data_IF_955874205534
#
_entry.id   IF_955874205534
#
_cell.length_a   1.000
_cell.length_b   1.000
_cell.length_c   1.000
_cell.angle_alpha   90.00
_cell.angle_beta   90.00
_cell.angle_gamma   90.00
#
_symmetry.space_group_name_H-M   'P 1'
#
loop_
_entity.id
_entity.type
_entity.pdbx_description
1 polymer ?
#
# COMPACT_ATOMS: atom_id res chain seq x y z
N UNK A 1 -9.55 -4.47 -0.41
CA UNK A 1 -10.02 -3.70 -1.99
C UNK A 1 -10.39 -2.38 -2.43
N UNK A 2 -9.83 -2.06 -2.97
CA UNK A 2 -10.23 -0.66 -3.47
C UNK A 2 -11.89 -0.66 -4.47
N UNK A 3 -12.72 -0.41 -4.17
CA UNK A 3 -14.04 -0.37 -5.10
C UNK A 3 -14.95 0.17 -5.42
N UNK A 4 -15.49 1.29 -6.45
CA UNK A 4 -16.34 2.59 -6.57
C UNK A 4 -17.10 2.63 -5.16
N UNK A 5 -17.97 2.05 -4.68
CA UNK A 5 -18.20 2.23 -3.56
C UNK A 5 -17.80 2.54 -2.56
N UNK A 6 -16.44 1.83 -1.54
CA UNK A 6 -15.95 2.19 -1.03
C UNK A 6 -15.26 3.09 -1.19
N UNK A 7 -14.60 3.67 -2.31
CA UNK A 7 -14.09 4.39 -2.59
C UNK A 7 -14.39 6.29 -2.30
N UNK A 8 -16.30 6.24 -2.90
CA UNK A 8 -16.91 7.57 -3.10
C UNK A 8 -17.54 7.31 -1.79
N UNK A 9 -17.86 6.55 -0.65
CA UNK A 9 -18.74 6.58 -0.03
C UNK A 9 -18.32 8.01 1.39
N UNK A 10 -16.78 8.45 1.24
CA UNK A 10 -16.48 9.82 1.79
C UNK A 10 -15.78 11.03 1.21
N UNK A 11 -16.57 10.93 0.15
CA UNK A 11 -16.35 12.15 -0.92
C UNK A 11 -17.67 12.50 -1.04
N UNK A 12 -18.27 13.49 0.10
CA UNK A 12 -19.49 14.16 0.32
C UNK A 12 -19.67 15.42 -1.41
N UNK A 13 -18.37 15.81 -2.27
CA UNK A 13 -18.06 16.34 -3.13
C UNK A 13 -18.47 15.90 -4.21
N UNK A 14 -18.74 14.64 -4.34
CA UNK A 14 -19.05 13.95 -5.98
C UNK A 14 -20.56 12.69 -5.45
N UNK A 15 -21.33 12.87 -6.74
CA UNK A 15 -22.70 12.10 -6.49
C UNK A 15 -22.46 10.71 -7.48
N UNK A 16 -22.81 10.19 -7.40
CA UNK A 16 -23.67 8.87 -8.14
C UNK A 16 -25.10 9.12 -8.78
N UNK A 17 -25.18 9.32 -10.10
CA UNK A 17 -25.90 9.75 -10.68
C UNK A 17 -27.12 8.43 -11.78
N UNK A 18 -26.15 7.51 -12.14
CA UNK A 18 -26.78 6.25 -13.15
C UNK A 18 -25.69 5.69 -12.54
N UNK A 19 -26.45 4.40 -13.24
CA UNK A 19 -25.58 3.04 -13.10
C UNK A 19 -25.14 2.00 -11.54
N UNK A 20 -25.85 2.86 -10.81
CA UNK A 20 -25.88 2.31 -8.87
C UNK A 20 -25.41 0.67 -8.78
N UNK A 21 -26.01 -0.29 -9.55
CA UNK A 21 -25.40 -1.69 -9.64
C UNK A 21 -23.97 -1.95 -9.58
N UNK A 22 -23.26 -0.98 -10.69
CA UNK A 22 -22.40 -1.30 -10.62
C UNK A 22 -20.86 -1.09 -9.88
N UNK A 23 -21.31 -0.56 -8.78
CA UNK A 23 -20.52 0.45 -8.20
C UNK A 23 -19.44 -0.65 -7.27
N UNK A 24 -19.37 -2.23 -6.93
CA UNK A 24 -19.03 -3.03 -7.04
C UNK A 24 -17.45 -2.96 -7.45
N UNK A 25 -17.76 -2.47 -8.71
CA UNK A 25 -16.20 -2.80 -10.08
C UNK A 25 -14.93 -2.26 -8.81
N UNK A 26 -13.97 -2.56 -8.89
CA UNK A 26 -12.71 -2.68 -8.77
C UNK A 26 -12.51 -1.56 -9.30
N UNK A 27 -11.52 -0.48 -8.53
CA UNK A 27 -10.37 0.99 -9.12
C UNK A 27 -8.83 0.02 -8.88
N UNK A 28 -7.98 0.37 -10.06
CA UNK A 28 -6.87 -0.05 -10.38
C UNK A 28 -6.21 0.92 -10.71
N UNK A 29 -6.61 1.71 -10.96
CA UNK A 29 -5.54 3.15 -11.78
C UNK A 29 -6.98 4.61 -12.00
N UNK A 30 -6.39 5.74 -11.66
CA UNK A 30 -7.07 6.54 -12.62
C UNK A 30 -6.80 7.11 -13.79
N UNK A 31 -7.31 7.77 -14.60
CA UNK A 31 -7.50 8.48 -15.81
C UNK A 31 -8.36 9.66 -16.57
N UNK A 32 -7.82 10.57 -17.34
CA UNK A 32 -8.81 11.69 -17.68
C UNK A 32 -8.38 11.11 -18.57
N UNK A 33 -9.88 11.93 -19.67
CA UNK A 33 -10.34 12.04 -21.23
C UNK A 33 -9.95 13.21 -21.30
N UNK A 34 -9.21 13.53 -22.40
CA UNK A 34 -8.41 14.69 -23.38
C UNK A 34 -8.53 14.17 -24.32
N UNK A 35 -7.95 13.31 -24.45
CA UNK A 35 -8.34 13.23 -26.46
C UNK A 35 -9.26 11.80 -27.26
N UNK A 36 -9.77 11.86 -28.09
CA UNK A 36 -10.67 10.81 -28.26
C UNK A 36 -9.99 9.03 -28.29
N UNK A 37 -9.03 9.37 -28.92
CA UNK A 37 -8.10 8.37 -28.93
C UNK A 37 -7.57 7.43 -27.56
N UNK A 38 -7.69 8.42 -26.31
CA UNK A 38 -7.59 7.75 -25.25
C UNK A 38 -8.13 6.30 -24.72
N UNK A 39 -9.10 6.35 -25.27
CA UNK A 39 -10.27 4.74 -25.08
C UNK A 39 -9.79 3.94 -25.62
N UNK A 40 -8.25 4.04 -26.83
CA UNK A 40 -7.54 2.33 -26.77
C UNK A 40 -6.44 2.44 -25.76
N UNK A 41 -6.36 3.20 -24.93
CA UNK A 41 -4.91 3.16 -24.18
C UNK A 41 -5.49 2.93 -23.01
N UNK A 42 -6.61 2.71 -22.44
CA UNK A 42 -7.23 2.53 -21.18
C UNK A 42 -6.82 1.21 -21.22
N UNK A 43 -6.65 0.96 -19.62
CA UNK A 43 -6.33 -1.01 -19.69
C UNK A 43 -6.89 -1.43 -18.78
N UNK A 44 -8.41 -1.10 -18.07
CA UNK A 44 -9.40 -1.79 -17.55
C UNK A 44 -9.29 -1.24 -16.07
N UNK A 45 -10.15 -1.15 -15.16
CA UNK A 45 -10.64 -0.55 -13.56
C UNK A 45 -9.87 1.12 -13.71
N UNK A 46 -9.71 1.72 -14.11
CA UNK A 46 -9.61 3.04 -14.24
C UNK A 46 -10.90 3.16 -13.53
N UNK A 47 -10.68 4.35 -12.67
CA UNK A 47 -11.48 5.09 -12.71
C UNK A 47 -11.53 6.78 -13.79
N UNK A 48 -11.86 6.75 -14.60
CA UNK A 48 -12.12 7.87 -15.72
C UNK A 48 -12.80 8.96 -15.24
N UNK A 49 -12.17 10.27 -15.48
CA UNK A 49 -12.73 11.39 -15.30
C UNK A 49 -12.80 12.02 -17.13
N UNK A 50 -13.99 13.05 -17.25
CA UNK A 50 -14.15 13.45 -18.38
C UNK A 50 -14.56 15.07 -17.85
N UNK A 51 -13.59 15.74 -18.35
CA UNK A 51 -13.91 17.58 -18.48
C UNK A 51 -15.10 18.00 -18.94
N UNK A 52 -15.92 17.19 -20.12
CA UNK A 52 -16.70 17.33 -21.18
C UNK A 52 -16.55 17.93 -22.17
N UNK A 53 -14.76 18.19 -22.85
CA UNK A 53 -14.61 18.73 -23.85
C UNK A 53 -14.82 18.47 -24.92
N UNK A 54 -14.49 17.09 -25.51
CA UNK A 54 -14.49 16.27 -26.17
C UNK A 54 -15.83 16.10 -26.20
N UNK A 55 -16.72 15.63 -25.41
CA UNK A 55 -18.36 15.23 -25.99
C UNK A 55 -19.26 16.53 -25.97
N UNK A 56 -18.26 17.70 -25.53
CA UNK A 56 -19.16 19.34 -26.06
C UNK A 56 -18.68 19.36 -27.89
N UNK A 57 -17.45 19.32 -27.88
CA UNK A 57 -17.49 19.45 -29.58
C UNK A 57 -17.63 18.44 -30.83
N UNK A 58 -17.97 17.21 -30.10
CA UNK A 58 -18.21 15.82 -30.87
C UNK A 58 -19.28 15.52 -30.22
N UNK A 59 -20.94 15.58 -30.35
CA UNK A 59 -21.71 15.36 -29.39
C UNK A 59 -22.00 13.43 -30.11
N UNK A 60 -21.18 12.91 -31.44
CA UNK A 60 -21.21 12.08 -32.11
C UNK A 60 -20.31 10.82 -31.18
N UNK A 61 -19.35 11.50 -30.58
CA UNK A 61 -18.66 10.54 -30.10
C UNK A 61 -19.41 10.18 -28.23
N UNK A 62 -20.71 10.64 -28.07
CA UNK A 62 -21.33 10.76 -26.80
C UNK A 62 -22.09 8.99 -27.39
N UNK A 63 -22.55 8.67 -28.52
CA UNK A 63 -22.94 7.40 -28.42
C UNK A 63 -22.26 6.40 -28.71
N UNK A 64 -22.15 5.33 -27.70
CA UNK A 64 -21.26 4.08 -27.41
C UNK A 64 -20.33 4.42 -26.53
N UNK A 65 -20.04 5.56 -26.23
CA UNK A 65 -18.91 5.83 -25.29
C UNK A 65 -18.87 5.04 -23.99
N UNK A 66 -19.83 5.44 -22.96
CA UNK A 66 -20.34 4.19 -21.84
C UNK A 66 -20.03 2.99 -22.34
N UNK A 67 -20.63 2.55 -23.62
CA UNK A 67 -20.81 0.88 -23.55
C UNK A 67 -18.96 0.66 -23.94
N UNK A 68 -18.05 1.76 -24.34
CA UNK A 68 -16.35 1.36 -24.78
C UNK A 68 -15.85 1.52 -23.64
N UNK A 69 -16.29 2.70 -23.04
CA UNK A 69 -15.66 2.27 -21.21
C UNK A 69 -16.03 1.10 -20.48
N UNK A 70 -16.95 0.79 -20.94
CA UNK A 70 -17.11 -0.60 -19.59
C UNK A 70 -17.15 -1.89 -20.74
N UNK A 71 -16.72 -2.15 -22.06
CA UNK A 71 -15.86 -3.17 -22.65
C UNK A 71 -14.09 -3.02 -22.66
N UNK A 72 -13.88 -1.64 -22.07
CA UNK A 72 -12.72 -2.02 -21.63
C UNK A 72 -12.30 -2.32 -20.85
N UNK A 73 -13.15 -2.18 -19.25
CA UNK A 73 -13.34 -2.82 -17.84
C UNK A 73 -13.13 -1.68 -17.41
N UNK A 74 -13.13 -0.22 -17.60
CA UNK A 74 -13.21 0.67 -16.50
C UNK A 74 -13.98 0.66 -15.21
N UNK A 75 -13.34 1.16 -13.84
CA UNK A 75 -14.37 1.07 -12.72
C UNK A 75 -15.49 1.62 -13.01
N UNK A 76 -15.65 3.54 -13.54
CA UNK A 76 -16.58 4.57 -13.42
C UNK A 76 -16.23 5.36 -14.48
N UNK A 77 -16.94 6.57 -14.36
CA UNK A 77 -16.72 7.69 -15.21
C UNK A 77 -17.16 9.04 -14.67
N UNK A 78 -16.59 9.24 -14.24
CA UNK A 78 -16.76 10.98 -13.54
C UNK A 78 -17.29 12.37 -14.27
N UNK A 79 -17.99 12.99 -14.65
CA UNK A 79 -18.11 13.80 -15.49
C UNK A 79 -18.39 15.25 -14.53
N UNK A 80 -17.54 16.04 -15.17
CA UNK A 80 -17.14 17.56 -14.49
C UNK A 80 -18.02 18.49 -15.34
N UNK A 81 -19.01 18.97 -14.29
CA UNK A 81 -20.06 20.39 -14.73
C UNK A 81 -19.68 20.92 -14.46
N UNK A 82 -20.57 22.15 -15.09
CA UNK A 82 -20.32 23.94 -15.33
C UNK A 82 -18.52 24.29 -15.56
N UNK A 83 -18.19 23.11 -16.54
CA UNK A 83 -16.91 23.56 -18.03
C UNK A 83 -17.25 23.37 -19.08
N UNK A 84 -18.37 22.73 -19.41
CA UNK A 84 -18.72 22.75 -21.01
C UNK A 84 -20.55 22.22 -20.40
N UNK A 85 -20.71 21.40 -19.83
CA UNK A 85 -21.85 20.77 -19.75
C UNK A 85 -22.61 21.24 -18.22
N UNK A 86 -23.34 21.82 -18.12
CA UNK A 86 -23.65 22.49 -17.20
C UNK A 86 -24.94 21.01 -16.41
N UNK A 87 -24.93 20.07 -16.90
CA UNK A 87 -26.11 18.61 -16.81
C UNK A 87 -25.48 17.48 -17.48
N UNK A 88 -25.00 16.25 -16.75
CA UNK A 88 -24.56 14.96 -17.72
C UNK A 88 -25.49 14.49 -18.91
N UNK A 89 -25.30 14.91 -20.32
CA UNK A 89 -25.86 14.39 -21.00
C UNK A 89 -26.86 13.03 -20.69
N UNK A 90 -28.32 13.16 -21.50
CA UNK A 90 -29.24 11.99 -20.84
C UNK A 90 -28.50 10.77 -21.53
N UNK A 91 -27.67 10.39 -23.06
CA UNK A 91 -27.53 9.45 -23.40
C UNK A 91 -26.69 8.92 -22.36
N UNK A 92 -25.20 9.56 -21.42
CA UNK A 92 -24.32 9.06 -20.73
C UNK A 92 -25.30 8.27 -19.52
N UNK A 93 -26.21 9.02 -19.38
CA UNK A 93 -27.23 8.69 -17.63
C UNK A 93 -28.00 7.09 -18.14
N UNK A 94 -28.34 7.65 -19.20
CA UNK A 94 -29.44 5.98 -19.84
C UNK A 94 -28.53 4.92 -20.45
N UNK A 95 -27.45 5.42 -20.89
CA UNK A 95 -26.43 4.01 -20.98
C UNK A 95 -25.66 3.73 -20.07
N UNK A 96 -25.38 4.43 -19.01
CA UNK A 96 -24.88 4.36 -17.62
C UNK A 96 -25.90 3.15 -16.81
N UNK A 97 -27.14 3.52 -17.09
CA UNK A 97 -27.88 2.72 -16.02
C UNK A 97 -28.41 1.44 -17.10
N UNK A 98 -28.40 0.96 -18.35
CA UNK A 98 -28.33 0.29 -18.95
C UNK A 98 -27.82 -0.66 -18.99
N UNK A 99 -26.21 -0.42 -18.53
CA UNK A 99 -25.37 -0.99 -18.38
C UNK A 99 -24.95 -1.54 -17.29
N UNK A 100 -25.50 -0.98 -16.26
CA UNK A 100 -25.00 -1.00 -14.89
C UNK A 100 -23.41 -0.37 -14.72
N UNK A 101 -23.37 0.88 -15.18
CA UNK A 101 -21.82 1.30 -15.49
C UNK A 101 -22.30 2.49 -14.47
N UNK A 102 -21.41 2.92 -13.37
CA UNK A 102 -21.23 3.96 -12.63
C UNK A 102 -21.02 5.31 -13.32
N UNK A 103 -22.10 6.01 -12.99
CA UNK A 103 -22.16 7.56 -13.37
C UNK A 103 -21.94 8.84 -12.73
N UNK A 104 -20.89 9.56 -12.26
CA UNK A 104 -20.61 10.59 -11.25
C UNK A 104 -20.59 11.77 -11.62
N UNK A 105 -21.16 12.36 -11.52
CA UNK A 105 -21.11 13.91 -11.44
C UNK A 105 -20.24 14.52 -10.35
N UNK A 106 -18.99 15.40 -10.93
CA UNK A 106 -17.97 15.96 -10.53
C UNK A 106 -18.63 17.65 -10.33
N UNK A 107 -17.68 18.15 -8.93
CA UNK A 107 -18.68 19.75 -9.29
C UNK A 107 -16.87 20.21 -9.87
N UNK A 108 -17.45 21.73 -10.16
CA UNK A 108 -16.39 22.61 -10.51
C UNK A 108 -14.95 22.51 -10.35
N UNK A 109 -15.09 22.66 -8.56
CA UNK A 109 -14.17 23.25 -7.86
C UNK A 109 -13.13 21.80 -7.76
N UNK A 110 -13.95 20.16 -8.15
CA UNK A 110 -12.53 19.38 -8.07
C UNK A 110 -11.51 19.60 -8.54
N UNK A 111 -10.42 19.33 -8.22
CA UNK A 111 -9.31 19.49 -9.09
C UNK A 111 -9.00 17.78 -9.32
N UNK A 112 -8.60 17.41 -10.72
CA UNK A 112 -8.47 16.21 -11.11
C UNK A 112 -7.00 15.87 -10.73
N UNK A 113 -6.44 16.56 -10.15
CA UNK A 113 -5.29 15.96 -9.61
C UNK A 113 -5.00 15.73 -8.17
N UNK A 114 -6.03 16.22 -7.52
CA UNK A 114 -6.25 15.84 -6.06
C UNK A 114 -7.37 14.34 -6.29
N UNK A 115 -8.33 14.39 -6.96
CA UNK A 115 -8.61 13.18 -7.18
C UNK A 115 -7.75 12.08 -7.74
N UNK A 116 -7.28 12.48 -8.65
CA UNK A 116 -5.88 11.22 -8.77
C UNK A 116 -5.26 10.76 -7.50
N UNK A 117 -4.82 11.86 -6.87
CA UNK A 117 -3.85 11.46 -5.46
C UNK A 117 -4.78 11.22 -4.61
N UNK A 118 -6.13 10.99 -4.51
CA UNK A 118 -7.01 10.45 -3.19
C UNK A 118 -7.04 8.90 -3.72
N UNK A 119 -7.35 8.58 -4.86
CA UNK A 119 -7.04 7.42 -5.49
C UNK A 119 -6.20 6.75 -5.27
N UNK A 120 -4.95 6.98 -5.60
CA UNK A 120 -3.59 6.07 -5.34
C UNK A 120 -3.61 5.92 -4.21
N UNK A 121 -3.61 7.18 -3.05
CA UNK A 121 -3.67 6.92 -1.78
C UNK A 121 -4.07 5.82 -1.38
N UNK A 122 -5.68 5.52 -1.27
CA UNK A 122 -6.85 4.80 -0.80
C UNK A 122 -6.22 3.66 -1.29
N UNK A 123 -5.61 3.31 -2.44
CA UNK A 123 -5.42 2.22 -3.24
C UNK A 123 -3.90 1.72 -2.40
N UNK A 124 -2.98 2.69 -2.29
CA UNK A 124 -2.08 1.97 -1.72
C UNK A 124 -1.85 1.86 0.16
N UNK A 125 -2.65 2.84 0.86
CA UNK A 125 -3.43 2.32 2.04
C UNK A 125 -3.81 0.99 2.11
N UNK A 126 -4.83 0.74 1.32
CA UNK A 126 -5.08 -0.87 0.86
C UNK A 126 -4.26 -2.03 0.83
N UNK A 127 -3.06 -1.38 -0.11
CA UNK A 127 -1.97 -2.72 -0.15
C UNK A 127 -0.58 -2.39 1.21
N UNK A 128 -0.80 -1.21 1.89
CA UNK A 128 -0.08 -1.01 3.03
C UNK A 128 -1.02 -1.76 4.53
N UNK A 129 -1.85 -2.01 4.47
CA UNK A 129 -2.30 -2.49 5.27
C UNK A 129 -1.80 -4.26 5.76
N UNK A 130 -2.23 -4.81 4.63
CA UNK A 130 -1.72 -6.34 4.45
C UNK A 130 -0.16 -6.43 5.01
N UNK A 131 0.92 -5.25 4.31
CA UNK A 131 2.57 -5.48 4.85
C UNK A 131 2.52 -5.28 6.57
N UNK A 132 1.90 -4.19 6.70
CA UNK A 132 2.19 -3.35 7.74
C UNK A 132 1.90 -4.05 8.97
N UNK A 133 0.77 -4.50 9.16
CA UNK A 133 -0.12 -5.90 10.07
C UNK A 133 1.69 -6.98 10.24
N UNK A 134 1.61 -7.63 9.19
CA UNK A 134 3.29 -8.57 9.47
C UNK A 134 4.40 -7.89 10.28
N UNK A 135 4.79 -6.49 9.74
CA UNK A 135 5.81 -5.93 10.13
C UNK A 135 5.80 -5.78 11.48
N UNK A 136 4.81 -5.00 12.37
CA UNK A 136 4.34 -4.87 13.91
C UNK A 136 4.75 -6.52 14.59
N UNK A 137 3.56 -7.40 13.74
CA UNK A 137 3.54 -8.71 14.16
C UNK A 137 4.88 -8.84 14.63
N UNK A 138 5.44 -9.14 13.27
CA UNK A 138 7.05 -9.62 13.32
C UNK A 138 8.30 -8.65 14.38
N UNK A 139 7.48 -7.68 14.46
CA UNK A 139 8.39 -6.80 15.85
C UNK A 139 8.03 -6.95 17.15
N UNK A 140 6.69 -6.80 17.56
CA UNK A 140 6.08 -7.20 18.54
C UNK A 140 6.39 -9.02 19.00
N UNK A 141 7.12 -10.06 18.23
CA UNK A 141 7.59 -10.99 18.60
C UNK A 141 9.15 -10.78 18.77
N UNK A 142 9.70 -10.25 18.17
CA UNK A 142 11.22 -10.20 17.79
C UNK A 142 11.92 -9.33 19.26
N UNK A 143 10.30 -8.28 20.11
CA UNK A 143 11.04 -7.78 20.81
C UNK A 143 10.35 -8.53 22.58
N UNK A 144 9.30 -9.24 22.33
CA UNK A 144 8.76 -10.37 23.25
C UNK A 144 10.11 -11.14 23.10
N UNK A 145 10.75 -12.14 22.16
CA UNK A 145 11.61 -12.56 22.28
C UNK A 145 13.01 -12.05 23.00
N UNK A 146 13.57 -11.13 22.41
CA UNK A 146 14.43 -9.93 23.03
C UNK A 146 14.07 -9.84 24.66
N UNK A 147 12.52 -10.03 25.31
CA UNK A 147 12.48 -9.19 26.50
C UNK A 147 12.59 -10.46 27.78
N UNK A 148 12.38 -11.56 27.06
CA UNK A 148 12.36 -13.22 27.42
C UNK A 148 13.80 -13.80 27.07
N UNK A 149 14.71 -13.82 27.55
CA UNK A 149 16.09 -14.51 27.43
C UNK A 149 15.91 -16.01 26.51
N UNK A 150 15.92 -15.81 25.25
CA UNK A 150 16.29 -16.79 24.20
C UNK A 150 16.91 -15.77 22.92
N UNK A 151 18.34 -15.42 23.28
CA UNK A 151 19.01 -14.95 22.11
C UNK A 151 20.03 -15.27 21.29
N UNK A 152 20.16 -16.81 21.91
CA UNK A 152 21.26 -18.04 20.99
C UNK A 152 20.65 -18.55 20.18
N UNK A 153 19.46 -19.40 20.20
CA UNK A 153 18.69 -19.54 18.73
C UNK A 153 18.31 -18.84 18.00
N UNK A 154 17.69 -17.25 18.36
CA UNK A 154 17.74 -16.32 17.27
C UNK A 154 18.94 -16.37 16.89
N UNK A 155 19.50 -15.92 17.42
CA UNK A 155 21.16 -15.35 16.80
C UNK A 155 21.28 -16.39 15.76
N UNK A 156 21.31 -17.95 16.19
CA UNK A 156 21.85 -18.94 15.18
C UNK A 156 20.66 -18.74 13.62
N UNK A 157 19.77 -18.67 13.79
CA UNK A 157 18.60 -18.42 12.77
C UNK A 157 18.87 -17.47 12.09
N UNK A 158 18.87 -15.93 12.77
CA UNK A 158 19.48 -14.63 11.67
C UNK A 158 20.46 -15.14 11.06
N UNK A 159 21.80 -15.71 11.66
CA UNK A 159 23.01 -16.04 11.15
C UNK A 159 22.77 -16.81 9.62
N UNK A 160 22.14 -18.01 9.99
CA UNK A 160 21.26 -18.83 8.80
C UNK A 160 20.86 -18.12 7.58
N UNK A 161 19.90 -17.16 7.86
CA UNK A 161 19.33 -16.59 6.88
C UNK A 161 20.31 -15.39 6.49
N UNK A 162 20.67 -14.52 7.25
CA UNK A 162 22.08 -13.35 6.62
C UNK A 162 23.52 -14.13 6.25
N UNK A 163 23.75 -15.37 6.01
CA UNK A 163 24.67 -15.97 5.68
C UNK A 163 25.74 -15.15 6.39
N UNK A 164 25.63 -14.42 7.59
CA UNK A 164 26.52 -13.93 8.07
C UNK A 164 27.12 -13.72 9.78
N UNK A 165 28.00 -13.22 10.29
CA UNK A 165 28.30 -13.36 11.66
C UNK A 165 27.58 -12.49 11.91
N UNK A 166 26.51 -12.95 13.03
CA UNK A 166 25.56 -11.67 13.91
C UNK A 166 25.73 -11.31 15.04
N UNK A 167 26.60 -10.37 16.14
CA UNK A 167 26.66 -10.26 17.17
C UNK A 167 26.17 -9.55 17.74
N UNK A 168 25.20 -9.68 19.11
CA UNK A 168 24.41 -8.76 20.02
C UNK A 168 25.66 -8.17 20.80
N UNK A 169 25.13 -6.95 20.86
CA UNK A 169 26.01 -5.93 21.97
C UNK A 169 25.06 -4.76 22.70
N UNK A 170 25.33 -4.75 23.43
CA UNK A 170 24.43 -3.27 24.52
C UNK A 170 24.78 -2.34 24.04
N UNK A 171 24.35 -1.07 24.77
CA UNK A 171 24.24 0.39 23.98
C UNK A 171 25.70 1.20 24.52
N UNK A 172 26.89 -0.03 25.17
CA UNK A 172 28.14 0.30 25.10
C UNK A 172 28.81 -0.16 24.13
N UNK A 173 28.45 -0.68 23.15
CA UNK A 173 28.68 -1.62 22.35
C UNK A 173 29.33 -3.10 23.31
N UNK A 174 29.38 -3.26 24.48
CA UNK A 174 29.80 -4.71 24.84
C UNK A 174 28.88 -5.68 24.38
N UNK A 175 29.78 -6.91 24.17
CA UNK A 175 29.16 -8.03 23.64
C UNK A 175 28.78 -8.72 24.81
N UNK A 176 27.52 -9.08 24.04
CA UNK A 176 25.93 -9.75 24.72
C UNK A 176 26.07 -11.25 24.56
N UNK A 177 26.21 -11.33 23.46
CA UNK A 177 26.22 -12.94 22.22
C UNK A 177 26.40 -12.87 20.58
N UNK A 178 27.10 -13.95 20.27
CA UNK A 178 27.28 -13.84 18.95
C UNK A 178 26.88 -15.49 18.44
N UNK A 179 26.38 -15.27 17.21
CA UNK A 179 27.10 -16.63 16.31
C UNK A 179 27.11 -16.20 15.04
N UNK A 180 28.28 -17.19 14.63
CA UNK A 180 28.30 -17.51 13.10
C UNK A 180 27.78 -17.98 12.05
N UNK A 181 28.10 -17.25 11.32
CA UNK A 181 27.42 -18.16 9.62
C UNK A 181 27.98 -19.29 9.65
N UNK A 182 27.31 -19.88 8.86
CA UNK A 182 27.64 -21.54 7.96
C UNK A 182 28.77 -21.41 6.87
N UNK A 183 29.65 -20.27 6.67
CA UNK A 183 30.43 -20.25 5.87
C UNK A 183 31.73 -19.75 6.50
N UNK A 184 31.73 -19.31 8.20
CA UNK A 184 32.45 -18.74 8.54
C UNK A 184 33.69 -19.96 9.23
N UNK A 185 34.86 -20.05 8.09
CA UNK A 185 35.83 -20.65 8.65
C UNK A 185 36.86 -20.38 9.73
N UNK A 186 36.70 -19.94 11.01
CA UNK A 186 37.36 -19.26 11.75
C UNK A 186 38.43 -20.59 12.80
N UNK A 187 38.90 -21.26 11.63
CA UNK A 187 39.71 -22.50 12.67
C UNK A 187 41.27 -21.66 13.23
N UNK A 188 41.66 -20.71 13.08
CA UNK A 188 42.94 -20.28 12.93
C UNK A 188 43.15 -19.08 13.96
N UNK A 189 42.05 -18.66 14.43
CA UNK A 189 42.18 -17.52 16.41
C UNK A 189 41.45 -18.03 17.23
N UNK A 190 42.77 -18.75 18.06
CA UNK A 190 42.70 -18.79 19.66
C UNK A 190 40.88 -18.30 20.10
N UNK A 191 40.47 -19.44 20.71
CA UNK A 191 39.29 -19.42 21.50
C UNK A 191 39.74 -18.46 22.55
N UNK A 192 39.25 -17.46 22.69
CA UNK A 192 38.98 -16.89 24.07
C UNK A 192 39.02 -17.36 25.22
N UNK A 193 39.61 -17.63 26.52
CA UNK A 193 39.64 -18.14 27.69
C UNK A 193 37.65 -17.99 27.87
N UNK A 194 37.29 -19.58 28.65
CA UNK A 194 36.11 -19.78 29.13
C UNK A 194 36.12 -18.62 30.32
N UNK A 195 35.66 -17.25 30.35
CA UNK A 195 35.31 -16.96 31.69
C UNK A 195 34.81 -17.53 32.60
N UNK A 196 35.39 -17.83 33.60
CA UNK A 196 35.05 -18.57 34.90
C UNK A 196 33.52 -18.25 34.93
N UNK A 197 32.31 -18.66 35.18
CA UNK A 197 31.50 -18.29 35.73
C UNK A 197 31.29 -18.02 37.11
N UNK A 198 31.52 -17.43 37.64
CA UNK A 198 30.99 -17.20 39.28
C UNK A 198 29.59 -17.52 39.88
N UNK A 199 29.67 -18.32 40.82
CA UNK A 199 28.44 -18.71 40.81
C UNK A 199 27.88 -17.84 41.78
N UNK A 200 26.46 -18.03 41.45
CA UNK A 200 25.54 -17.66 42.24
C UNK A 200 25.57 -16.17 43.27
N UNK A 201 25.70 -14.50 43.25
CA UNK A 201 25.24 -14.09 44.34
C UNK A 201 23.48 -13.97 44.33
N UNK A 202 22.83 -13.79 45.25
CA UNK A 202 21.22 -13.96 45.44
C UNK A 202 21.09 -12.35 44.90
N UNK A 203 19.35 -12.42 44.46
CA UNK A 203 19.40 -11.41 43.59
C UNK A 203 19.10 -10.30 44.37
N UNK A 204 19.94 -8.92 43.56
CA UNK A 204 19.43 -7.73 43.77
C UNK A 204 18.94 -7.22 42.76
N UNK A 205 17.57 -6.16 43.43
CA UNK A 205 16.62 -6.02 42.60
C UNK A 205 17.12 -4.54 41.75
N UNK A 206 16.94 -4.36 40.65
CA UNK A 206 16.83 -2.96 39.91
C UNK A 206 16.72 -3.25 38.86
N UNK A 207 15.88 -2.44 38.09
CA UNK A 207 15.02 -1.49 36.81
C UNK A 207 15.43 -2.09 35.46
N UNK A 208 14.25 -1.67 35.26
CA UNK A 208 13.92 -2.35 33.98
C UNK A 208 14.43 -1.10 32.83
N UNK A 209 15.70 -1.36 32.26
CA UNK A 209 16.40 -0.45 31.44
C UNK A 209 16.31 -1.17 30.03
N UNK A 210 15.59 -0.57 28.97
CA UNK A 210 15.14 -0.89 27.47
C UNK A 210 16.74 -1.27 27.36
N UNK A 211 16.59 -2.41 26.51
CA UNK A 211 17.46 -3.26 25.61
C UNK A 211 17.27 -2.67 24.04
N UNK A 212 18.17 -1.85 23.62
CA UNK A 212 17.90 -1.48 22.06
C UNK A 212 19.00 -2.40 21.39
N UNK A 213 18.17 -3.36 20.52
CA UNK A 213 19.09 -4.38 19.71
C UNK A 213 19.50 -3.49 18.70
N UNK A 214 20.74 -3.35 18.56
CA UNK A 214 21.10 -2.76 17.30
C UNK A 214 22.03 -4.07 16.25
N UNK A 215 21.56 -4.13 15.13
CA UNK A 215 22.18 -5.48 14.24
C UNK A 215 22.95 -4.84 13.11
N UNK A 216 24.38 -4.77 13.14
CA UNK A 216 24.98 -4.27 12.25
C UNK A 216 25.93 -5.83 11.62
N UNK A 217 25.14 -5.51 10.28
CA UNK A 217 25.67 -6.64 9.16
C UNK A 217 26.31 -5.16 8.31
N UNK A 218 28.00 -6.25 8.71
CA UNK A 218 29.11 -5.69 7.83
C UNK A 218 28.96 -6.24 6.45
N UNK A 219 28.60 -4.96 5.51
CA UNK A 219 28.86 -5.29 4.40
C UNK A 219 30.06 -5.24 3.19
N UNK A 220 30.82 -6.65 2.89
CA UNK A 220 31.26 -6.59 2.20
C UNK A 220 31.13 -5.72 1.03
#
# INVERSE_FOLDING_TARGET
MVTVANFTSDLEQIRCVAGFRGTNRKITSFSIIDTPEILDWLHGGEFVVDSGYITFHNPSILKGFVASLKEKGCAALGVKLHRYHNEIPNIILEDGNKLDFPIYELPYNLYFCDFAYTIHKRMFEEQLDGMYHVSIAYKDIVDSLSKYKVPERMLSELSLVLKNPVFLTNSRFELIDYSYGPNDNFSSHSTPPPTKNPRHPNPIPRRAGQVLMRICAKSS
#
